data_IF_490715936560
#
_entry.id   IF_490715936560
#
_cell.length_a   1.000
_cell.length_b   1.000
_cell.length_c   1.000
_cell.angle_alpha   90.00
_cell.angle_beta   90.00
_cell.angle_gamma   90.00
#
_symmetry.space_group_name_H-M   'P 1'
#
loop_
_entity.id
_entity.type
_entity.pdbx_description
1 polymer ?
#
# COMPACT_ATOMS: atom_id res chain seq x y z
N UNK A 1 7.83 -29.05 44.65
CA UNK A 1 9.66 -30.12 43.86
C UNK A 1 9.35 -29.10 42.75
N UNK A 2 10.40 -28.66 42.54
CA UNK A 2 10.93 -28.06 41.59
C UNK A 2 12.37 -29.15 41.20
N UNK A 3 11.78 -29.20 39.71
CA UNK A 3 13.01 -30.22 39.00
C UNK A 3 13.33 -29.28 37.86
N UNK A 4 14.81 -28.39 37.63
CA UNK A 4 15.36 -27.87 36.84
C UNK A 4 15.93 -29.45 35.91
N UNK A 5 16.27 -29.19 34.43
CA UNK A 5 17.18 -29.79 34.01
C UNK A 5 17.65 -28.81 32.53
N UNK A 6 18.65 -28.81 32.75
CA UNK A 6 19.41 -27.56 31.68
C UNK A 6 20.28 -28.53 30.60
N UNK A 7 20.27 -28.78 29.42
CA UNK A 7 21.94 -29.28 28.54
C UNK A 7 21.27 -28.96 26.96
N UNK A 8 22.14 -28.16 26.37
CA UNK A 8 22.01 -27.49 24.79
C UNK A 8 22.73 -28.59 24.16
N UNK A 9 23.55 -27.94 23.12
CA UNK A 9 22.82 -27.38 21.40
C UNK A 9 23.46 -28.70 20.88
N UNK A 10 23.15 -28.82 19.41
CA UNK A 10 23.76 -29.66 18.05
C UNK A 10 23.14 -28.30 17.20
N UNK A 11 23.95 -27.69 16.12
CA UNK A 11 24.84 -27.43 15.43
C UNK A 11 24.42 -28.16 14.33
N UNK A 12 24.43 -27.67 13.28
CA UNK A 12 24.31 -27.87 11.42
C UNK A 12 23.44 -27.24 10.72
N UNK A 13 23.35 -26.97 9.81
CA UNK A 13 24.06 -26.84 8.62
C UNK A 13 23.76 -25.43 7.49
N UNK A 14 25.19 -24.88 7.59
CA UNK A 14 25.02 -23.78 6.59
C UNK A 14 24.45 -24.36 5.14
N UNK A 15 24.20 -24.36 4.40
CA UNK A 15 23.49 -24.10 2.87
C UNK A 15 23.60 -23.22 2.52
N UNK A 16 24.94 -22.37 1.65
CA UNK A 16 25.35 -21.25 0.23
C UNK A 16 24.69 -21.61 -0.14
N UNK A 17 23.56 -20.90 -1.19
CA UNK A 17 23.21 -21.16 -2.49
C UNK A 17 24.55 -20.13 -3.34
N UNK A 18 25.26 -20.93 -4.25
CA UNK A 18 26.41 -20.45 -4.78
C UNK A 18 26.04 -19.22 -5.64
N UNK A 19 26.90 -18.68 -6.80
CA UNK A 19 26.87 -17.76 -7.40
C UNK A 19 26.58 -18.65 -8.73
N UNK A 20 25.62 -18.32 -9.72
CA UNK A 20 25.49 -18.99 -11.19
C UNK A 20 26.16 -17.63 -12.07
N UNK A 21 26.86 -18.11 -12.50
CA UNK A 21 27.52 -17.16 -13.78
C UNK A 21 26.90 -17.12 -14.62
N UNK A 22 26.66 -16.08 -15.40
CA UNK A 22 25.97 -15.77 -16.21
C UNK A 22 27.04 -14.48 -17.58
N UNK A 23 27.17 -14.96 -18.74
CA UNK A 23 27.92 -14.61 -19.79
C UNK A 23 27.43 -13.82 -20.39
N UNK A 24 28.33 -12.59 -20.20
CA UNK A 24 27.49 -11.50 -21.10
C UNK A 24 28.23 -11.69 -22.79
N UNK A 25 27.04 -12.03 -23.29
CA UNK A 25 27.66 -11.87 -24.64
C UNK A 25 27.86 -10.47 -25.08
N UNK A 26 28.74 -10.53 -26.37
CA UNK A 26 28.76 -9.19 -26.64
C UNK A 26 27.84 -9.03 -27.98
N UNK A 27 27.33 -7.73 -27.95
CA UNK A 27 26.71 -7.64 -29.20
C UNK A 27 27.42 -6.07 -30.19
N UNK A 28 28.08 -6.20 -31.66
CA UNK A 28 28.23 -4.94 -32.17
C UNK A 28 27.45 -4.01 -32.70
N UNK A 29 27.97 -3.31 -33.34
CA UNK A 29 26.89 -1.53 -33.54
C UNK A 29 26.61 -1.88 -34.82
N UNK A 30 25.42 -0.99 -35.40
CA UNK A 30 24.73 -0.81 -36.77
C UNK A 30 24.87 0.45 -36.38
N UNK A 31 25.24 1.40 -37.22
CA UNK A 31 25.07 3.04 -37.26
C UNK A 31 23.44 3.07 -38.40
N UNK A 32 23.07 4.34 -38.60
CA UNK A 32 22.85 5.22 -39.86
C UNK A 32 20.32 5.02 -40.07
N UNK A 33 20.37 5.99 -39.31
CA UNK A 33 19.85 7.13 -39.50
C UNK A 33 18.10 6.63 -40.33
N UNK A 34 17.14 7.87 -40.06
CA UNK A 34 16.29 8.72 -40.94
C UNK A 34 14.88 8.53 -40.64
N UNK A 35 14.63 9.52 -40.08
CA UNK A 35 13.19 10.10 -40.22
C UNK A 35 12.17 9.37 -40.82
N UNK A 36 11.04 9.38 -40.07
CA UNK A 36 9.47 9.71 -40.81
C UNK A 36 8.74 10.00 -39.13
N UNK A 37 8.05 11.42 -39.15
CA UNK A 37 6.90 11.41 -38.30
C UNK A 37 5.85 10.29 -38.04
N UNK A 38 5.84 9.92 -37.02
CA UNK A 38 4.72 10.24 -36.77
C UNK A 38 3.88 10.08 -35.19
N UNK A 39 3.68 11.65 -35.00
CA UNK A 39 3.03 12.29 -33.74
C UNK A 39 1.88 11.35 -33.76
N UNK A 40 1.73 9.66 -33.04
CA UNK A 40 0.75 8.61 -32.09
C UNK A 40 0.88 9.28 -31.25
N UNK A 41 0.13 10.47 -30.68
CA UNK A 41 -0.62 10.46 -29.49
C UNK A 41 -1.55 9.47 -29.16
N UNK A 42 -0.60 8.78 -29.21
CA UNK A 42 -1.68 7.12 -28.08
C UNK A 42 -1.28 8.09 -26.97
N UNK A 43 -3.38 8.23 -26.04
CA UNK A 43 -3.77 8.48 -25.66
C UNK A 43 -3.98 6.94 -25.01
N UNK A 44 -2.50 6.15 -23.92
CA UNK A 44 -2.64 5.44 -23.21
C UNK A 44 -3.56 5.53 -22.42
N UNK A 45 -4.34 4.86 -22.67
CA UNK A 45 -6.01 4.08 -22.06
C UNK A 45 -5.35 3.78 -20.89
N UNK A 46 -5.44 4.78 -19.55
CA UNK A 46 -4.80 4.07 -18.36
C UNK A 46 -5.05 2.41 -17.76
N UNK A 47 -3.66 1.70 -18.10
CA UNK A 47 -3.71 0.62 -17.83
C UNK A 47 -4.51 0.08 -16.23
N UNK A 48 -4.93 -1.05 -16.19
CA UNK A 48 -5.65 -1.18 -14.78
C UNK A 48 -4.80 -1.32 -13.86
N UNK A 49 -3.56 -1.94 -13.76
CA UNK A 49 -2.24 -1.21 -12.90
C UNK A 49 -2.06 0.41 -12.40
N UNK A 50 -2.02 1.15 -13.51
CA UNK A 50 -2.01 2.47 -13.16
C UNK A 50 -3.27 3.37 -12.20
N UNK A 51 -4.18 2.36 -12.42
CA UNK A 51 -5.25 2.76 -11.36
C UNK A 51 -5.50 2.18 -10.34
N UNK A 52 -4.60 1.04 -10.04
CA UNK A 52 -4.82 0.49 -8.62
C UNK A 52 -3.51 1.21 -8.23
N UNK A 53 -2.34 1.36 -8.82
CA UNK A 53 -1.40 2.23 -8.08
C UNK A 53 -1.67 3.62 -7.60
N UNK A 54 -2.28 4.17 -8.58
CA UNK A 54 -2.97 5.65 -8.10
C UNK A 54 -3.99 5.54 -6.99
N UNK A 55 -4.80 4.56 -6.74
CA UNK A 55 -5.72 4.51 -5.63
C UNK A 55 -4.61 3.97 -4.42
N UNK A 56 -3.79 3.11 -4.32
CA UNK A 56 -3.40 2.81 -3.66
C UNK A 56 -2.00 3.82 -2.97
N UNK A 57 -1.53 4.92 -3.36
CA UNK A 57 -0.55 6.25 -3.82
C UNK A 57 -2.23 6.76 -2.41
N UNK A 58 -3.22 7.12 -2.88
CA UNK A 58 -4.62 7.98 -1.88
C UNK A 58 -4.33 7.31 -0.39
N UNK A 59 -4.59 5.74 -0.54
CA UNK A 59 -4.69 4.88 0.76
C UNK A 59 -3.14 5.25 1.38
N UNK A 60 -1.98 5.25 0.81
CA UNK A 60 -0.99 5.92 1.61
C UNK A 60 -1.34 7.12 2.16
N UNK A 61 -1.79 8.37 1.75
CA UNK A 61 -1.72 9.55 1.90
C UNK A 61 -2.75 9.62 2.65
N UNK A 62 -3.89 9.29 3.04
CA UNK A 62 -4.98 8.84 3.99
C UNK A 62 -4.23 8.45 5.28
N UNK A 63 -3.06 7.06 5.27
CA UNK A 63 -2.92 6.70 6.21
C UNK A 63 -1.99 7.62 6.65
N UNK A 64 -0.79 8.08 6.27
CA UNK A 64 -0.05 8.99 6.85
C UNK A 64 -0.80 10.52 7.69
N UNK A 65 -1.85 10.69 7.31
CA UNK A 65 -3.02 11.94 7.71
C UNK A 65 -3.37 11.37 9.05
N UNK A 66 -4.00 10.14 9.12
CA UNK A 66 -4.58 9.52 10.27
C UNK A 66 -3.90 8.97 10.62
N UNK A 67 -3.84 9.58 11.93
CA UNK A 67 -2.21 8.84 12.71
C UNK A 67 -2.70 8.88 13.96
N UNK A 68 -3.99 9.39 14.39
CA UNK A 68 -4.20 8.99 15.88
C UNK A 68 -5.21 8.00 16.07
N UNK A 69 -5.09 7.49 17.48
CA UNK A 69 -5.84 5.81 17.38
C UNK A 69 -7.20 6.37 17.31
N UNK A 70 -7.76 7.31 17.98
CA UNK A 70 -9.32 7.97 18.33
C UNK A 70 -10.10 7.78 16.26
N UNK A 71 -9.00 8.55 15.76
CA UNK A 71 -9.16 8.88 14.53
C UNK A 71 -8.88 7.70 13.55
N UNK A 72 -8.07 6.62 13.53
CA UNK A 72 -8.28 5.13 13.44
C UNK A 72 -9.30 4.40 13.43
N UNK A 73 -9.50 4.48 14.60
CA UNK A 73 -11.10 3.37 15.63
C UNK A 73 -12.12 3.88 14.62
N UNK A 74 -12.54 5.09 14.90
CA UNK A 74 -13.60 6.00 14.01
C UNK A 74 -13.53 5.53 12.38
N UNK A 75 -12.30 5.84 11.91
CA UNK A 75 -12.45 5.42 10.23
C UNK A 75 -12.88 3.68 10.22
N UNK A 76 -12.25 3.29 10.95
CA UNK A 76 -12.34 1.55 11.03
C UNK A 76 -13.57 1.34 11.34
N UNK A 77 -14.31 1.85 12.33
CA UNK A 77 -15.70 1.24 12.38
C UNK A 77 -16.62 1.62 11.18
N UNK A 78 -16.46 3.10 10.80
CA UNK A 78 -17.19 3.54 9.38
C UNK A 78 -16.88 2.82 8.36
N UNK A 79 -16.01 2.48 8.12
CA UNK A 79 -15.57 1.27 6.77
C UNK A 79 -15.82 -0.02 7.34
N UNK A 80 -16.22 -0.65 8.51
CA UNK A 80 -16.85 -1.62 8.99
C UNK A 80 -16.19 -2.59 9.47
N UNK A 81 -15.14 -2.39 10.04
CA UNK A 81 -14.40 -3.35 10.79
C UNK A 81 -14.59 -3.40 12.36
N UNK A 82 -14.76 -4.24 12.95
CA UNK A 82 -14.84 -4.59 14.48
C UNK A 82 -13.78 -3.77 15.31
N UNK A 83 -14.13 -3.74 16.50
CA UNK A 83 -13.29 -2.92 17.48
C UNK A 83 -11.96 -3.87 17.58
N UNK A 84 -11.88 -5.18 17.87
CA UNK A 84 -10.45 -5.85 17.64
C UNK A 84 -9.88 -6.00 16.87
N UNK A 85 -10.31 -5.63 15.72
CA UNK A 85 -9.55 -5.59 14.33
C UNK A 85 -9.00 -4.34 13.86
N UNK A 86 -9.70 -3.46 14.72
CA UNK A 86 -8.88 -2.11 14.57
C UNK A 86 -7.80 -1.63 15.57
N UNK A 87 -8.13 -2.36 16.62
CA UNK A 87 -6.93 -2.47 17.56
C UNK A 87 -5.59 -3.22 17.11
N UNK A 88 -6.11 -4.29 16.46
CA UNK A 88 -4.41 -4.52 15.88
C UNK A 88 -3.55 -4.18 14.78
N UNK A 89 -5.14 -3.00 14.00
CA UNK A 89 -3.79 -2.02 13.12
C UNK A 89 -3.49 -1.32 14.00
N UNK A 90 -3.69 -0.34 14.78
CA UNK A 90 -3.49 0.47 16.09
C UNK A 90 -1.84 0.02 16.80
N UNK A 91 -2.34 -0.99 17.15
CA UNK A 91 -1.03 -2.04 17.77
C UNK A 91 -0.16 -2.05 17.01
N UNK A 92 0.33 -1.68 15.33
CA UNK A 92 0.89 -2.14 14.58
C UNK A 92 1.71 -0.79 14.43
N UNK A 93 0.89 0.34 14.78
CA UNK A 93 1.49 1.58 14.68
C UNK A 93 2.53 2.19 15.62
N UNK A 94 2.30 2.12 17.02
CA UNK A 94 2.56 1.62 18.20
C UNK A 94 4.12 0.69 18.09
N UNK A 95 4.07 -0.27 17.56
CA UNK A 95 4.96 -1.10 17.74
C UNK A 95 6.35 -0.96 17.88
N UNK A 96 6.86 0.52 17.06
CA UNK A 96 8.29 0.39 17.98
C UNK A 96 8.17 2.05 18.47
N UNK A 97 9.75 2.65 18.83
CA UNK A 97 9.73 3.89 19.52
C UNK A 97 9.75 5.15 18.47
N UNK A 98 9.38 4.64 16.84
CA UNK A 98 8.72 5.69 15.78
C UNK A 98 7.15 5.22 15.44
N UNK A 99 6.28 6.34 15.74
CA UNK A 99 5.05 6.42 15.27
C UNK A 99 5.09 5.84 13.77
N UNK A 100 4.09 4.62 13.13
CA UNK A 100 4.93 4.34 12.22
C UNK A 100 2.56 4.78 11.00
N UNK A 101 2.58 4.69 10.42
CA UNK A 101 1.57 4.41 9.62
C UNK A 101 1.19 3.03 8.79
N UNK A 102 1.89 2.05 8.69
CA UNK A 102 2.02 1.19 8.05
C UNK A 102 0.47 0.12 8.91
N UNK A 103 0.06 0.03 9.90
CA UNK A 103 -1.14 -0.45 10.46
C UNK A 103 -2.12 0.04 10.09
N UNK A 104 -1.94 1.39 10.07
CA UNK A 104 -3.57 2.14 9.03
C UNK A 104 -3.38 1.62 7.83
N UNK A 105 -2.58 1.74 6.78
CA UNK A 105 -2.38 1.64 5.03
C UNK A 105 -2.66 0.58 5.12
N UNK A 106 -2.56 -0.86 6.24
CA UNK A 106 -3.08 -1.90 5.93
C UNK A 106 -4.63 -2.07 6.07
N UNK A 107 -4.87 -1.48 7.20
CA UNK A 107 -6.53 -1.54 7.67
C UNK A 107 -6.90 -1.26 5.59
N UNK A 108 -6.48 -0.23 5.70
CA UNK A 108 -7.06 0.52 4.67
C UNK A 108 -7.12 -0.47 3.16
N UNK A 109 -5.92 -1.22 2.92
CA UNK A 109 -5.82 -2.36 1.93
C UNK A 109 -6.72 -3.26 1.94
N UNK A 110 -6.80 -3.77 3.44
CA UNK A 110 -7.84 -4.89 3.49
C UNK A 110 -9.82 -4.24 3.51
N UNK A 111 -9.77 -3.04 3.92
CA UNK A 111 -10.81 -2.90 3.43
C UNK A 111 -11.34 -2.45 1.86
N UNK A 112 -9.82 -2.19 0.87
CA UNK A 112 -10.29 -2.13 -0.29
C UNK A 112 -10.34 -3.39 -0.95
N UNK A 113 -9.42 -4.19 -0.55
CA UNK A 113 -9.75 -6.11 -0.97
C UNK A 113 -11.26 -6.13 -0.74
N UNK A 114 -12.05 -5.46 -0.01
CA UNK A 114 -13.80 -6.50 0.33
C UNK A 114 -14.28 -5.25 0.11
N UNK A 115 -14.04 -4.18 -0.96
CA UNK A 115 -14.79 -3.22 -1.58
C UNK A 115 -14.42 -3.15 -2.93
N UNK A 116 -16.01 -3.07 -3.68
CA UNK A 116 -16.13 -3.42 -5.21
C UNK A 116 -15.23 -1.91 -6.03
N UNK A 117 -14.05 -1.99 -6.48
CA UNK A 117 -13.91 -0.78 -7.21
C UNK A 117 -13.99 0.11 -7.48
N UNK A 118 -15.52 0.14 -8.62
CA UNK A 118 -16.22 1.59 -8.43
C UNK A 118 -17.05 2.18 -7.62
N UNK A 119 -16.68 1.71 -6.38
CA UNK A 119 -17.29 2.04 -5.23
C UNK A 119 -16.35 3.12 -4.09
N UNK A 120 -15.08 2.78 -4.53
CA UNK A 120 -14.07 2.64 -3.31
C UNK A 120 -13.68 4.06 -3.35
N UNK A 121 -13.67 5.07 -3.90
CA UNK A 121 -13.61 6.96 -4.21
C UNK A 121 -14.93 7.14 -3.67
N UNK A 122 -15.98 6.48 -3.23
CA UNK A 122 -16.72 6.99 -2.98
C UNK A 122 -17.53 6.79 -1.79
N UNK A 123 -16.70 5.42 -1.52
CA UNK A 123 -16.88 4.44 0.14
C UNK A 123 -16.01 5.62 1.18
N UNK A 124 -14.68 5.70 0.29
CA UNK A 124 -13.65 6.57 1.15
C UNK A 124 -13.97 7.55 1.12
N UNK A 125 -14.23 8.49 0.52
CA UNK A 125 -14.73 9.82 0.61
C UNK A 125 -15.53 10.11 1.51
N UNK A 126 -16.90 9.21 1.51
CA UNK A 126 -18.23 8.95 2.95
C UNK A 126 -17.22 8.95 3.99
N UNK A 127 -16.40 8.12 3.98
CA UNK A 127 -15.71 7.59 5.35
C UNK A 127 -14.66 8.52 6.36
N UNK A 128 -14.30 9.22 5.21
CA UNK A 128 -13.46 10.99 5.97
C UNK A 128 -14.54 11.53 6.33
N UNK A 129 -15.54 12.03 5.49
CA UNK A 129 -16.44 13.27 5.77
C UNK A 129 -16.95 12.58 7.31
N UNK A 130 -17.14 11.49 7.80
CA UNK A 130 -18.01 11.16 8.85
C UNK A 130 -17.19 11.49 9.94
N UNK A 131 -16.00 10.78 9.65
CA UNK A 131 -14.68 11.39 10.81
C UNK A 131 -14.05 12.98 10.77
N UNK A 132 -15.13 13.70 10.12
CA UNK A 132 -14.28 15.23 9.99
C UNK A 132 -13.38 15.66 9.34
N UNK A 133 -12.70 14.70 8.28
CA UNK A 133 -11.52 14.98 7.45
C UNK A 133 -12.40 15.57 5.90
N UNK A 134 -13.29 16.30 5.62
CA UNK A 134 -13.63 16.74 4.41
C UNK A 134 -12.74 17.38 3.74
N UNK A 135 -11.79 17.83 4.29
CA UNK A 135 -10.74 18.69 3.06
C UNK A 135 -9.78 17.87 2.60
N UNK A 136 -9.57 16.80 3.50
CA UNK A 136 -8.45 15.64 2.84
C UNK A 136 -9.50 14.57 1.70
N UNK A 137 -10.66 14.77 2.15
CA UNK A 137 -11.83 13.59 1.53
C UNK A 137 -11.46 14.52 -0.02
N UNK A 138 -12.35 15.97 -0.26
CA UNK A 138 -12.69 16.76 -1.15
C UNK A 138 -10.62 17.22 -2.24
N UNK A 139 -9.51 17.20 -1.62
CA UNK A 139 -8.32 16.88 -2.03
C UNK A 139 -7.96 16.13 -2.22
N UNK A 140 -8.05 14.49 -1.81
CA UNK A 140 -7.81 13.32 -2.76
C UNK A 140 -8.73 12.72 -3.27
N UNK A 141 -9.90 13.09 -3.72
CA UNK A 141 -11.26 12.10 -3.73
C UNK A 141 -12.20 13.42 -4.87
N UNK A 142 -11.85 14.39 -4.84
CA UNK A 142 -12.39 15.02 -6.07
C UNK A 142 -11.61 14.23 -7.52
N UNK A 143 -12.68 13.75 -8.57
CA UNK A 143 -12.76 13.91 -9.28
C UNK A 143 -13.30 15.27 -9.79
N UNK A 144 -12.15 16.08 -10.42
CA UNK A 144 -12.15 17.06 -11.16
C UNK A 144 -13.42 17.15 -12.36
N UNK A 145 -14.24 17.56 -12.04
CA UNK A 145 -15.86 17.82 -12.79
C UNK A 145 -15.10 18.98 -13.77
N UNK A 146 -14.18 18.63 -14.66
CA UNK A 146 -13.96 18.88 -15.81
C UNK A 146 -14.69 17.90 -17.04
N UNK A 147 -15.75 18.43 -16.77
CA UNK A 147 -16.92 18.09 -18.59
C UNK A 147 -16.47 18.82 -19.76
#
# INVERSE_FOLDING_TARGET
>A
MLDTTVASPDKAESASPGPSASTSASSPPTDAAAAADEVSTSKARPTEESKEQHFDDILRTVAKRIHKDDEIDNLGGVLGFEPPEIQRYIHTNAKYQTVTYMGTLSMLRDWRNRTTRSEESEKLKKALIAINHRRLADDLLNDDKDS
#
